data_IF_077366651302
#
_entry.id   IF_077366651302
#
_cell.length_a   1.000
_cell.length_b   1.000
_cell.length_c   1.000
_cell.angle_alpha   90.00
_cell.angle_beta   90.00
_cell.angle_gamma   90.00
#
_symmetry.space_group_name_H-M   'P 1'
#
loop_
_entity.id
_entity.type
_entity.pdbx_description
1 polymer ?
#
# COMPACT_ATOMS: atom_id res chain seq x y z
N UNK A 1 2.11 18.74 -6.09
CA UNK A 1 2.10 20.31 -5.58
C UNK A 1 2.26 21.02 -6.55
N UNK A 2 0.77 21.90 -6.52
CA UNK A 2 0.32 23.13 -7.82
C UNK A 2 0.61 25.03 -7.07
N UNK A 3 1.19 25.84 -6.97
CA UNK A 3 1.50 26.95 -6.83
C UNK A 3 -0.11 27.67 -7.23
N UNK A 4 -0.96 27.83 -7.29
CA UNK A 4 -2.15 28.89 -7.61
C UNK A 4 -2.05 30.05 -7.36
N UNK A 5 -2.43 30.64 -8.50
CA UNK A 5 -2.38 32.45 -8.16
C UNK A 5 -3.53 33.25 -8.33
N UNK A 6 -4.70 33.89 -7.20
CA UNK A 6 -6.30 34.24 -7.50
C UNK A 6 -5.70 35.42 -6.88
N UNK A 7 -6.43 36.22 -7.52
CA UNK A 7 -5.99 38.13 -7.31
C UNK A 7 -5.28 38.22 -6.54
N UNK A 8 -3.53 37.90 -7.18
CA UNK A 8 -2.47 38.20 -6.72
C UNK A 8 -1.98 37.77 -5.45
N UNK A 9 -2.47 36.14 -5.10
CA UNK A 9 -2.02 35.64 -4.10
C UNK A 9 -2.03 34.32 -4.60
N UNK A 10 -0.76 33.73 -3.55
CA UNK A 10 -0.21 33.01 -4.15
C UNK A 10 -0.54 31.61 -3.55
N UNK A 11 -1.23 30.71 -3.53
CA UNK A 11 -2.14 29.43 -2.79
C UNK A 11 -1.23 28.15 -2.67
N UNK A 12 -1.13 27.16 -2.11
CA UNK A 12 -0.53 25.98 -2.42
C UNK A 12 -1.59 25.26 -2.52
N UNK A 13 -1.73 24.64 -3.41
CA UNK A 13 -2.29 22.91 -3.41
C UNK A 13 -2.43 21.82 -4.38
N UNK A 14 -3.35 21.35 -3.51
CA UNK A 14 -2.90 19.67 -4.51
C UNK A 14 -4.12 19.88 -5.57
N UNK A 15 -3.67 19.23 -6.59
CA UNK A 15 -5.05 18.78 -7.28
C UNK A 15 -5.60 17.35 -7.27
N UNK A 16 -6.84 17.47 -6.57
CA UNK A 16 -7.76 16.61 -6.23
C UNK A 16 -8.44 15.65 -7.13
N UNK A 17 -8.68 16.21 -8.20
CA UNK A 17 -9.64 15.56 -9.11
C UNK A 17 -9.73 16.42 -10.51
N UNK A 18 -9.59 15.86 -11.86
CA UNK A 18 -10.45 16.25 -12.84
C UNK A 18 -11.39 15.61 -13.54
N UNK A 19 -12.31 16.40 -14.40
CA UNK A 19 -13.47 16.14 -14.94
C UNK A 19 -13.01 16.61 -16.35
N UNK A 20 -12.98 15.32 -17.25
CA UNK A 20 -13.19 14.98 -18.54
C UNK A 20 -14.52 15.24 -19.39
N UNK A 21 -15.09 15.85 -20.41
CA UNK A 21 -15.71 15.71 -21.34
C UNK A 21 -15.41 14.13 -22.18
N UNK A 22 -16.47 13.71 -21.51
CA UNK A 22 -16.37 11.83 -22.01
C UNK A 22 -16.16 11.93 -23.64
N UNK A 23 -16.67 12.50 -24.61
CA UNK A 23 -16.58 12.32 -26.08
C UNK A 23 -15.25 13.24 -26.61
N UNK A 24 -14.95 14.43 -26.01
CA UNK A 24 -13.98 15.43 -26.47
C UNK A 24 -12.88 15.79 -25.72
N UNK A 25 -12.69 14.62 -24.62
CA UNK A 25 -11.72 14.80 -23.58
C UNK A 25 -10.76 16.10 -23.18
N UNK A 26 -11.97 17.23 -23.51
CA UNK A 26 -11.52 18.65 -23.05
C UNK A 26 -11.31 18.67 -21.32
N UNK A 27 -10.80 19.32 -20.81
CA UNK A 27 -10.89 19.36 -19.34
C UNK A 27 -11.83 20.39 -19.08
N UNK A 28 -12.74 19.74 -17.69
CA UNK A 28 -14.39 20.61 -17.60
C UNK A 28 -13.81 21.26 -16.64
N UNK A 29 -13.85 20.44 -15.10
CA UNK A 29 -13.44 21.39 -14.01
C UNK A 29 -12.04 20.48 -13.37
N UNK A 30 -11.94 21.18 -12.62
CA UNK A 30 -10.41 20.92 -11.62
C UNK A 30 -10.53 21.25 -10.65
N UNK A 31 -10.22 19.91 -9.63
CA UNK A 31 -10.50 20.53 -8.42
C UNK A 31 -9.28 20.90 -7.64
N UNK A 32 -8.94 22.20 -7.05
CA UNK A 32 -7.96 22.55 -6.15
C UNK A 32 -8.20 22.41 -4.72
N UNK A 33 -7.34 21.78 -3.71
CA UNK A 33 -7.76 21.72 -2.44
C UNK A 33 -6.19 22.49 -2.06
N UNK A 34 -6.83 23.52 -1.61
CA UNK A 34 -5.91 24.77 -0.47
C UNK A 34 -5.06 23.69 0.14
N UNK A 35 -4.16 23.30 0.01
CA UNK A 35 -3.03 22.83 1.53
C UNK A 35 -3.19 23.72 2.25
N UNK A 36 -3.27 23.46 3.39
CA UNK A 36 -3.14 23.84 5.23
C UNK A 36 -2.08 22.99 5.52
N UNK A 37 -0.56 23.39 6.21
CA UNK A 37 0.24 22.48 6.46
C UNK A 37 -0.20 21.56 7.85
N UNK A 38 -1.36 22.42 8.38
CA UNK A 38 -1.93 21.28 9.56
C UNK A 38 -3.40 20.69 9.37
N UNK A 39 -3.55 21.05 8.21
CA UNK A 39 -4.86 19.52 8.10
C UNK A 39 -4.26 18.52 7.82
N UNK A 40 -4.81 16.99 8.36
CA UNK A 40 -4.56 15.81 8.14
C UNK A 40 -5.92 15.35 7.04
N UNK A 41 -4.34 15.06 6.12
CA UNK A 41 -4.82 14.33 4.93
C UNK A 41 -5.07 12.80 4.83
N UNK A 42 -6.37 12.48 4.01
CA UNK A 42 -6.14 10.85 3.76
C UNK A 42 -6.30 10.49 2.58
N UNK A 43 -5.09 9.94 2.59
CA UNK A 43 -4.32 9.56 1.23
C UNK A 43 -4.69 7.29 1.25
N UNK A 44 -3.89 7.52 -0.34
CA UNK A 44 -4.31 5.85 -0.50
C UNK A 44 -3.28 6.02 -1.05
N UNK A 45 -2.29 4.85 -0.09
CA UNK A 45 -0.44 5.00 -0.43
C UNK A 45 -0.32 3.39 -0.85
N UNK A 46 0.65 3.57 -2.20
CA UNK A 46 1.17 2.00 -2.67
C UNK A 46 1.89 1.30 -1.93
N UNK A 47 1.74 0.06 -1.40
CA UNK A 47 2.38 -0.96 -0.35
C UNK A 47 3.86 -1.29 -1.85
N UNK A 48 5.12 -1.48 -1.16
CA UNK A 48 5.72 -2.25 -2.15
C UNK A 48 6.39 -3.07 -1.51
N UNK A 49 6.58 -4.33 -1.78
CA UNK A 49 7.29 -5.26 -0.84
C UNK A 49 8.55 -5.57 -1.46
N UNK A 50 9.56 -5.32 -0.65
CA UNK A 50 10.92 -5.65 -0.40
C UNK A 50 11.32 -7.25 -0.27
N UNK A 51 12.71 -7.64 -0.85
CA UNK A 51 12.90 -9.06 -0.01
C UNK A 51 12.60 -9.91 -0.92
N UNK A 52 13.19 -11.12 -0.20
CA UNK A 52 12.56 -12.58 -1.07
C UNK A 52 12.12 -13.19 0.57
N UNK A 53 11.25 -13.92 0.12
CA UNK A 53 10.25 -14.58 1.23
C UNK A 53 10.90 -15.65 1.39
N UNK A 54 11.56 -16.35 2.27
CA UNK A 54 12.15 -17.64 3.15
C UNK A 54 11.19 -18.69 2.40
N UNK A 55 9.47 -18.29 2.44
CA UNK A 55 8.26 -19.02 2.04
C UNK A 55 8.30 -19.51 0.69
N UNK A 56 9.00 -18.22 -0.24
CA UNK A 56 8.63 -18.57 -1.41
C UNK A 56 9.58 -19.79 -1.74
N UNK A 57 11.42 -19.50 -1.26
CA UNK A 57 12.16 -20.85 -1.51
C UNK A 57 12.05 -22.40 -1.06
N UNK A 58 11.19 -22.39 0.00
CA UNK A 58 10.08 -23.44 0.38
C UNK A 58 8.79 -23.86 -0.82
N UNK A 59 8.95 -23.45 -1.52
CA UNK A 59 7.73 -23.64 -2.90
C UNK A 59 6.24 -22.74 -2.64
N UNK A 60 6.52 -21.79 -1.89
CA UNK A 60 4.98 -20.53 -1.47
C UNK A 60 4.81 -19.63 -2.47
N UNK A 61 4.10 -19.53 -2.71
CA UNK A 61 3.47 -18.24 -3.78
C UNK A 61 2.99 -16.83 -2.94
N UNK A 62 4.26 -15.89 -3.12
CA UNK A 62 3.52 -14.80 -2.48
C UNK A 62 2.53 -13.98 -2.92
N UNK A 63 1.69 -13.66 -2.24
CA UNK A 63 -0.17 -12.69 -2.20
C UNK A 63 0.01 -11.37 -2.27
N UNK A 64 -0.11 -10.63 -3.08
CA UNK A 64 -0.69 -9.03 -2.04
C UNK A 64 -1.85 -9.37 -2.02
N UNK A 65 -2.50 -9.02 -0.89
CA UNK A 65 -3.68 -9.23 -0.60
C UNK A 65 -4.52 -7.20 -0.76
N UNK A 66 -3.41 -6.18 -0.31
CA UNK A 66 -3.88 -5.34 -0.11
C UNK A 66 -2.65 -4.41 -1.18
N UNK A 67 -3.24 -4.25 -1.71
CA UNK A 67 -1.74 -3.21 -2.66
C UNK A 67 -1.56 -1.59 -2.33
N UNK A 68 -2.42 -1.53 -1.63
CA UNK A 68 -2.49 0.28 -1.55
C UNK A 68 -3.21 0.14 0.10
N UNK A 69 -2.45 1.30 0.95
CA UNK A 69 -3.16 1.21 2.38
C UNK A 69 -3.88 2.93 2.20
N UNK A 70 -4.67 2.74 2.84
CA UNK A 70 -5.58 4.46 3.37
C UNK A 70 -4.62 4.67 5.35
N UNK A 71 -3.97 5.93 4.81
CA UNK A 71 -3.40 6.52 6.16
C UNK A 71 -3.75 7.80 6.16
N UNK A 72 -3.90 8.63 7.22
CA UNK A 72 -4.40 9.96 7.52
C UNK A 72 -3.27 10.50 8.30
N UNK A 73 -2.43 11.49 7.43
CA UNK A 73 -1.35 12.29 8.35
C UNK A 73 -0.95 13.44 7.54
N UNK A 74 -0.24 14.36 8.06
CA UNK A 74 0.29 15.77 7.53
C UNK A 74 0.65 15.40 6.44
N UNK A 75 0.68 16.06 5.46
CA UNK A 75 1.18 16.35 4.11
C UNK A 75 2.70 16.41 3.92
N UNK A 76 3.00 16.36 5.22
CA UNK A 76 4.63 16.67 5.19
C UNK A 76 5.30 15.22 5.60
N UNK A 77 4.78 14.50 5.88
CA UNK A 77 4.97 13.25 7.13
C UNK A 77 4.58 12.22 6.02
N UNK A 78 3.41 12.22 4.78
CA UNK A 78 3.30 11.20 4.01
C UNK A 78 4.35 10.62 3.04
N UNK A 79 4.85 9.20 3.07
CA UNK A 79 5.77 8.67 2.10
C UNK A 79 5.08 8.42 0.57
N UNK A 80 5.94 8.30 -0.21
CA UNK A 80 5.18 7.76 -1.70
C UNK A 80 5.39 6.49 -1.65
N UNK A 81 5.71 5.75 -1.10
CA UNK A 81 5.73 4.31 -0.78
C UNK A 81 5.78 3.55 0.49
N UNK A 82 5.09 2.70 0.99
CA UNK A 82 5.26 1.76 1.62
C UNK A 82 5.96 0.50 1.55
N UNK A 83 7.39 0.74 2.06
CA UNK A 83 7.84 -0.75 2.12
C UNK A 83 7.52 -1.80 3.08
N UNK A 84 7.47 -2.44 2.44
CA UNK A 84 7.14 -4.13 3.41
C UNK A 84 8.56 -5.29 3.45
N UNK A 85 8.84 -5.37 4.05
CA UNK A 85 10.05 -6.54 3.92
C UNK A 85 9.30 -7.70 4.23
N UNK A 86 9.63 -8.63 3.08
CA UNK A 86 8.64 -10.16 3.04
C UNK A 86 9.86 -11.09 3.34
N UNK A 87 11.03 -10.74 3.76
CA UNK A 87 11.83 -11.67 3.68
C UNK A 87 11.77 -12.38 4.91
N UNK A 88 11.37 -12.52 6.24
CA UNK A 88 11.32 -13.58 7.13
C UNK A 88 9.87 -13.95 6.84
N UNK A 89 8.87 -13.87 6.06
CA UNK A 89 7.73 -14.59 6.22
C UNK A 89 8.04 -16.06 5.38
N UNK A 90 7.38 -17.08 6.18
CA UNK A 90 6.88 -18.42 6.10
C UNK A 90 5.79 -19.25 5.19
N UNK A 91 5.86 -20.06 5.19
CA UNK A 91 4.90 -20.98 4.28
C UNK A 91 3.76 -20.61 5.24
N UNK A 92 2.60 -20.44 4.78
CA UNK A 92 1.31 -19.93 5.50
C UNK A 92 0.83 -18.92 6.10
N UNK A 93 2.36 -17.77 6.41
CA UNK A 93 2.23 -16.27 7.09
C UNK A 93 1.84 -15.21 6.36
N UNK A 94 1.49 -14.73 7.33
CA UNK A 94 1.07 -13.18 6.83
C UNK A 94 1.24 -12.18 7.61
N UNK A 95 1.90 -11.09 6.83
CA UNK A 95 1.92 -9.27 7.61
C UNK A 95 0.79 -9.03 7.17
N UNK A 96 -0.10 -8.52 8.74
CA UNK A 96 -1.06 -7.50 8.66
C UNK A 96 -0.84 -6.20 8.87
N UNK A 97 -1.73 -5.27 8.13
CA UNK A 97 -1.99 -3.77 9.01
C UNK A 97 -1.06 -2.88 10.17
N UNK A 98 -1.27 -4.41 10.98
CA UNK A 98 -0.94 -3.49 12.66
C UNK A 98 0.76 -3.96 12.85
N UNK A 99 1.18 -4.56 11.75
CA UNK A 99 2.79 -5.11 11.47
C UNK A 99 3.41 -3.96 10.71
N UNK A 100 2.80 -3.03 9.79
CA UNK A 100 3.48 -2.29 8.99
C UNK A 100 4.03 -1.29 9.97
N UNK A 101 5.21 -0.67 9.80
CA UNK A 101 5.49 0.33 10.16
C UNK A 101 5.37 1.74 9.83
N UNK A 102 4.33 2.41 10.01
CA UNK A 102 4.00 3.99 9.77
C UNK A 102 4.21 4.66 10.50
N UNK A 103 5.37 5.29 10.80
CA UNK A 103 5.94 6.22 11.50
C UNK A 103 5.31 7.92 11.40
N UNK A 104 4.62 8.27 12.27
CA UNK A 104 3.61 9.23 12.03
C UNK A 104 2.17 9.63 11.21
N UNK A 105 1.95 8.29 10.93
CA UNK A 105 0.55 8.27 10.33
C UNK A 105 -0.60 7.74 10.92
N UNK A 106 -1.52 7.67 10.98
CA UNK A 106 -3.05 6.60 11.30
C UNK A 106 -3.03 6.47 10.29
N UNK A 107 -3.08 5.09 10.22
CA UNK A 107 -3.70 3.74 8.95
C UNK A 107 -4.96 3.83 9.84
N UNK A 108 -5.71 4.03 8.48
CA UNK A 108 -7.64 3.83 8.89
C UNK A 108 -7.78 2.60 8.63
N UNK A 109 -7.04 1.03 7.73
CA UNK A 109 -7.19 0.46 7.33
C UNK A 109 -7.46 -0.74 8.67
N UNK A 110 -8.17 -1.48 8.65
CA UNK A 110 -8.54 -2.48 9.86
C UNK A 110 -7.25 -3.40 10.07
N UNK A 111 -6.56 -3.70 10.91
CA UNK A 111 -5.41 -4.03 11.23
C UNK A 111 -5.41 -5.51 11.40
N UNK A 112 -6.07 -6.06 11.49
CA UNK A 112 -5.99 -7.53 11.22
C UNK A 112 -6.10 -8.01 9.60
N UNK A 113 -6.16 -7.24 8.63
CA UNK A 113 -6.29 -7.40 7.42
C UNK A 113 -4.77 -7.59 6.82
N UNK A 114 -4.46 -9.00 6.31
CA UNK A 114 -3.21 -9.02 5.41
C UNK A 114 -2.86 -8.28 4.64
N UNK A 115 -1.52 -7.64 4.60
CA UNK A 115 -1.65 -6.74 3.33
C UNK A 115 -0.47 -7.89 2.43
N UNK A 116 0.22 -8.62 2.79
CA UNK A 116 1.08 -9.61 2.49
C UNK A 116 0.96 -10.87 2.63
N UNK A 117 0.84 -12.07 2.23
CA UNK A 117 0.34 -13.24 2.60
C UNK A 117 1.28 -14.48 1.88
N UNK A 118 1.96 -15.55 2.56
CA UNK A 118 2.76 -16.42 1.47
C UNK A 118 2.13 -18.06 1.53
N UNK A 119 1.09 -17.57 0.27
CA UNK A 119 -0.25 -18.75 0.17
C UNK A 119 0.84 -20.40 -0.12
N UNK A 120 0.67 -21.27 0.30
CA UNK A 120 1.36 -22.74 0.19
C UNK A 120 0.70 -23.59 -1.03
N UNK A 121 1.34 -23.28 -1.94
CA UNK A 121 0.75 -24.04 -3.48
C UNK A 121 1.11 -25.66 -3.43
N UNK A 122 -0.30 -26.10 -4.14
CA UNK A 122 -0.51 -27.51 -3.70
C UNK A 122 0.99 -28.93 -3.98
N UNK A 123 1.83 -28.42 -5.11
CA UNK A 123 3.22 -28.99 -5.28
C UNK A 123 4.13 -28.83 -3.79
N UNK A 124 3.81 -27.73 -2.95
CA UNK A 124 4.79 -27.37 -1.58
C UNK A 124 3.98 -28.25 -0.34
N UNK A 125 3.01 -28.43 -0.54
CA UNK A 125 2.10 -29.24 0.47
C UNK A 125 2.58 -30.36 0.08
N UNK A 126 2.31 -30.94 -1.26
CA UNK A 126 2.90 -32.51 -1.63
C UNK A 126 4.23 -32.72 -1.00
N UNK A 127 4.90 -31.79 -1.31
CA UNK A 127 6.51 -32.40 -0.52
C UNK A 127 6.75 -32.41 0.59
N UNK A 128 6.16 -31.65 1.16
CA UNK A 128 5.96 -31.74 2.93
C UNK A 128 5.30 -32.72 3.16
N UNK A 129 4.21 -33.53 2.69
CA UNK A 129 3.86 -34.98 3.24
C UNK A 129 4.46 -35.57 2.70
N UNK A 130 5.50 -35.94 1.40
CA UNK A 130 6.16 -37.12 1.60
C UNK A 130 7.41 -37.08 1.98
N UNK A 131 7.77 -36.08 2.22
CA UNK A 131 9.10 -35.97 3.49
C UNK A 131 8.71 -36.10 4.90
N UNK A 132 7.40 -36.43 5.22
CA UNK A 132 6.85 -36.79 6.79
C UNK A 132 6.36 -38.13 6.49
N UNK A 133 6.74 -38.98 5.50
CA UNK A 133 6.23 -40.33 5.53
C UNK A 133 7.31 -41.26 4.98
N UNK A 134 8.42 -40.45 4.88
CA UNK A 134 9.93 -41.39 4.66
C UNK A 134 10.79 -41.25 5.96
N UNK A 135 10.33 -41.42 6.98
CA UNK A 135 11.45 -41.82 8.23
C UNK A 135 10.22 -43.14 8.79
N UNK A 136 10.41 -43.86 8.67
CA UNK A 136 10.36 -44.98 9.32
C UNK A 136 11.58 -46.20 8.59
#
# INVERSE_FOLDING_TARGET
>A
MINIEIGGKKYQASMQDIQFHPVTDKVQHIDFLRITDDKPVKIDIPVKLTGFAKGIQKGGRLKTNLRVLRVKGLAKNLPDTIDIDVTELELGESIRVGDVKAEGLEILNTKSVPVASVVITRAARAALTAAAKGGN
#
